data_IF_606618086609
#
_entry.id   IF_606618086609
#
_cell.length_a   1.000
_cell.length_b   1.000
_cell.length_c   1.000
_cell.angle_alpha   90.00
_cell.angle_beta   90.00
_cell.angle_gamma   90.00
#
_symmetry.space_group_name_H-M   'P 1'
#
loop_
_entity.id
_entity.type
_entity.pdbx_description
1 polymer ?
#
# COMPACT_ATOMS: atom_id res chain seq x y z
N UNK A 1 -17.57 3.65 7.86
CA UNK A 1 -15.94 3.91 9.28
C UNK A 1 -16.35 4.91 9.59
N UNK A 2 -15.85 4.95 10.87
CA UNK A 2 -15.55 6.09 11.35
C UNK A 2 -14.10 6.48 11.27
N UNK A 3 -13.97 8.28 10.30
CA UNK A 3 -12.97 8.93 10.12
C UNK A 3 -11.47 8.53 11.45
N UNK A 4 -12.26 8.12 12.64
CA UNK A 4 -10.78 7.64 13.41
C UNK A 4 -10.33 6.25 13.05
N UNK A 5 -10.34 5.41 12.72
CA UNK A 5 -10.36 4.24 12.48
C UNK A 5 -9.39 4.27 11.04
N UNK A 6 -9.81 5.03 9.93
CA UNK A 6 -8.33 5.16 8.82
C UNK A 6 -7.77 5.93 9.51
N UNK A 7 -7.20 6.74 10.21
CA UNK A 7 -6.42 7.82 10.72
C UNK A 7 -5.52 6.67 11.51
N UNK A 8 -5.90 5.97 12.79
CA UNK A 8 -5.50 5.09 13.04
C UNK A 8 -4.45 3.92 12.29
N UNK A 9 -5.38 3.33 11.43
CA UNK A 9 -4.54 2.55 9.87
C UNK A 9 -3.23 3.41 9.66
N UNK A 10 -3.72 4.54 9.26
CA UNK A 10 -2.59 5.76 8.63
C UNK A 10 -1.40 5.81 9.30
N UNK A 11 -1.65 5.98 10.55
CA UNK A 11 -0.89 6.46 11.29
C UNK A 11 0.43 5.65 11.88
N UNK A 12 0.34 4.08 11.82
CA UNK A 12 0.82 2.97 11.81
C UNK A 12 2.04 3.24 10.81
N UNK A 13 2.05 3.77 9.94
CA UNK A 13 3.37 3.56 8.74
C UNK A 13 3.04 2.78 7.89
N UNK A 14 4.85 2.52 7.87
CA UNK A 14 4.88 1.28 6.87
C UNK A 14 4.79 0.04 7.90
N UNK A 15 3.42 -0.52 7.93
CA UNK A 15 2.99 -2.00 8.29
C UNK A 15 2.84 -2.93 7.38
N UNK A 16 3.65 -4.40 7.59
CA UNK A 16 3.55 -5.20 6.69
C UNK A 16 1.76 -5.45 6.24
N UNK A 17 1.81 -5.71 5.21
CA UNK A 17 0.12 -6.18 4.48
C UNK A 17 -0.17 -7.84 4.52
N UNK A 18 0.73 -8.49 4.47
CA UNK A 18 0.96 -9.65 4.58
C UNK A 18 0.75 -11.21 3.71
N UNK A 19 1.24 -9.82 2.29
CA UNK A 19 1.73 -10.22 1.11
C UNK A 19 3.06 -10.14 0.31
N UNK A 20 3.31 -10.54 -0.76
CA UNK A 20 4.97 -10.13 -0.88
C UNK A 20 4.34 -9.72 -2.84
N UNK A 21 5.49 -9.06 -3.47
CA UNK A 21 5.30 -8.73 -4.41
C UNK A 21 5.69 -10.29 -5.11
N UNK A 22 5.46 -10.09 -6.76
CA UNK A 22 6.02 -10.96 -7.71
C UNK A 22 7.44 -11.64 -7.31
N UNK A 23 8.69 -10.63 -6.65
CA UNK A 23 9.88 -11.20 -6.48
C UNK A 23 10.20 -11.57 -4.88
N UNK A 24 8.99 -11.74 -4.23
CA UNK A 24 8.96 -12.54 -2.76
C UNK A 24 9.39 -11.03 -1.81
N UNK A 25 9.46 -9.93 -2.77
CA UNK A 25 9.23 -8.65 -1.57
C UNK A 25 8.28 -8.80 -0.92
N UNK A 26 8.20 -8.35 0.84
CA UNK A 26 7.46 -8.78 1.40
C UNK A 26 7.04 -7.10 0.99
N UNK A 27 5.73 -6.88 0.90
CA UNK A 27 4.85 -5.82 0.68
C UNK A 27 4.01 -4.82 1.94
N UNK A 28 4.11 -3.51 2.28
CA UNK A 28 3.59 -2.85 3.47
C UNK A 28 2.72 -1.67 2.64
N UNK A 29 2.36 -1.53 3.91
CA UNK A 29 0.93 0.45 3.68
C UNK A 29 2.97 1.30 3.38
N UNK A 30 1.82 2.14 1.92
CA UNK A 30 2.97 3.21 1.64
C UNK A 30 4.34 2.99 0.40
N UNK A 31 4.20 1.04 0.37
CA UNK A 31 4.93 0.57 -1.28
C UNK A 31 3.95 1.88 -2.48
N UNK A 32 5.02 2.02 -2.86
CA UNK A 32 5.22 2.11 -4.27
C UNK A 32 4.80 0.99 -5.30
N UNK A 33 4.02 0.64 -6.29
CA UNK A 33 4.27 -0.54 -6.76
C UNK A 33 3.79 -0.39 -8.00
N UNK A 34 4.58 -1.37 -9.23
CA UNK A 34 4.20 -1.10 -10.51
C UNK A 34 3.43 -2.35 -10.98
N UNK A 35 2.40 -1.98 -11.37
CA UNK A 35 1.35 -3.30 -12.19
C UNK A 35 0.70 -2.64 -13.36
N UNK A 36 0.93 -3.47 -14.38
CA UNK A 36 0.49 -3.28 -15.52
C UNK A 36 0.93 -1.94 -16.25
N UNK A 37 1.80 -1.40 -15.74
CA UNK A 37 2.65 -0.13 -16.23
C UNK A 37 2.22 0.85 -15.56
N UNK A 38 1.54 1.08 -14.29
CA UNK A 38 1.20 1.59 -13.60
C UNK A 38 1.31 1.73 -12.54
N UNK A 39 1.81 2.89 -11.50
CA UNK A 39 2.20 2.78 -10.15
C UNK A 39 1.10 3.35 -9.48
N UNK A 40 0.62 2.62 -8.34
CA UNK A 40 -0.53 2.18 -7.45
C UNK A 40 0.57 2.41 -6.36
N UNK A 41 -0.07 3.03 -5.07
CA UNK A 41 0.37 3.34 -3.76
C UNK A 41 -0.67 2.44 -2.60
N UNK A 42 -0.12 1.32 -2.21
CA UNK A 42 -0.61 0.52 -1.09
C UNK A 42 -1.23 1.55 -0.20
N UNK A 43 -2.29 1.28 0.25
CA UNK A 43 -2.89 2.23 1.21
C UNK A 43 -4.13 1.15 1.73
N UNK A 44 -4.59 1.18 3.27
CA UNK A 44 -5.77 0.73 3.65
C UNK A 44 -7.20 1.70 2.74
N UNK A 45 -8.08 0.53 2.22
CA UNK A 45 -9.15 1.32 1.62
C UNK A 45 -10.30 1.13 3.12
N UNK A 46 -10.73 2.01 3.49
CA UNK A 46 -11.85 2.13 4.65
C UNK A 46 -13.11 1.98 4.73
N UNK A 47 -13.42 1.96 2.78
CA UNK A 47 -14.67 0.96 2.28
C UNK A 47 -14.85 -0.33 2.63
N UNK A 48 -13.55 -0.85 1.76
CA UNK A 48 -14.03 -2.32 1.94
C UNK A 48 -13.10 -3.24 3.20
N UNK A 49 -11.92 -2.60 3.80
CA UNK A 49 -11.70 -2.77 5.03
C UNK A 49 -10.66 -3.51 4.86
N UNK A 50 -9.48 -3.06 3.99
CA UNK A 50 -8.54 -4.29 3.50
C UNK A 50 -7.66 -3.25 2.50
N UNK A 51 -6.30 -3.59 2.35
CA UNK A 51 -5.33 -2.72 1.29
C UNK A 51 -5.47 -2.96 0.35
N UNK A 52 -5.44 -2.16 -0.46
CA UNK A 52 -5.19 -2.11 -2.27
C UNK A 52 -4.24 -1.42 -2.59
N UNK A 53 -4.00 -1.45 -3.94
CA UNK A 53 -3.00 -0.67 -4.78
C UNK A 53 -4.16 0.34 -5.33
N UNK A 54 -3.83 1.83 -4.71
CA UNK A 54 -4.70 3.05 -5.13
C UNK A 54 -3.81 4.26 -5.94
N UNK A 55 -4.54 4.30 -7.42
CA UNK A 55 -4.44 4.99 -8.17
C UNK A 55 -4.78 6.06 -8.21
N UNK A 56 -4.45 6.88 -8.95
CA UNK A 56 -4.56 8.89 -8.65
C UNK A 56 -6.00 9.11 -9.44
N UNK A 57 -6.21 8.03 -10.37
CA UNK A 57 -7.66 8.28 -11.17
C UNK A 57 -8.88 7.85 -10.56
N UNK A 58 -9.05 7.33 -9.04
CA UNK A 58 -9.55 6.55 -8.50
C UNK A 58 -9.85 5.01 -8.77
N UNK A 59 -9.17 4.50 -10.09
CA UNK A 59 -8.78 2.86 -9.67
C UNK A 59 -8.12 2.37 -8.64
N UNK A 60 -8.84 1.14 -8.60
CA UNK A 60 -7.27 0.16 -7.09
C UNK A 60 -7.21 -1.52 -8.43
N UNK A 61 -6.33 -1.58 -7.27
CA UNK A 61 -5.99 -3.14 -7.59
C UNK A 61 -6.07 -3.75 -5.98
N UNK A 62 -7.39 -4.60 -6.35
CA UNK A 62 -7.74 -5.44 -5.21
C UNK A 62 -6.78 -6.23 -4.20
N UNK A 63 -6.57 -6.63 -2.69
CA UNK A 63 -5.89 -6.98 -2.41
C UNK A 63 -5.18 -8.33 -2.95
N UNK A 64 -6.31 -9.56 -3.22
CA UNK A 64 -5.84 -10.42 -3.88
C UNK A 64 -5.02 -10.55 -5.32
N UNK A 65 -4.89 -9.70 -5.79
CA UNK A 65 -3.67 -9.15 -6.98
C UNK A 65 -2.95 -8.32 -6.32
N UNK A 66 -2.83 -7.52 -5.69
CA UNK A 66 -1.43 -6.91 -5.02
C UNK A 66 0.35 -8.46 -5.47
N UNK A 67 -0.08 -9.18 -4.97
CA UNK A 67 1.04 -10.09 -5.22
C UNK A 67 1.61 -10.29 -6.78
N UNK A 68 0.83 -9.77 -7.48
CA UNK A 68 1.37 -9.52 -8.93
C UNK A 68 2.36 -8.19 -9.61
N UNK A 69 2.14 -7.53 -8.53
CA UNK A 69 3.02 -5.96 -8.56
C UNK A 69 4.43 -6.42 -8.51
N UNK A 70 5.25 -5.44 -8.75
CA UNK A 70 6.66 -5.22 -8.60
C UNK A 70 7.27 -3.82 -7.61
N UNK A 71 7.65 -4.33 -6.42
CA UNK A 71 7.62 -3.35 -5.56
C UNK A 71 9.02 -2.03 -5.96
N UNK A 72 8.34 -0.66 -5.75
CA UNK A 72 9.77 0.28 -5.93
C UNK A 72 10.43 0.92 -4.67
N UNK A 73 9.35 1.42 -4.17
CA UNK A 73 9.90 1.70 -2.56
C UNK A 73 8.80 2.48 -1.62
N UNK A 74 9.49 2.25 -0.68
CA UNK A 74 8.37 3.11 0.93
C UNK A 74 8.20 4.35 0.63
N UNK A 75 7.20 5.11 0.52
CA UNK A 75 7.01 6.29 1.00
C UNK A 75 7.69 6.39 2.77
N UNK A 76 7.59 6.28 3.34
CA UNK A 76 7.94 6.50 4.65
C UNK A 76 9.38 6.18 5.03
N UNK A 77 9.89 5.16 4.40
CA UNK A 77 11.65 5.29 4.56
C UNK A 77 12.21 6.36 4.60
N UNK A 78 11.75 7.38 3.76
CA UNK A 78 12.16 8.66 3.48
C UNK A 78 12.13 9.36 4.91
N UNK A 79 10.81 9.63 5.19
CA UNK A 79 10.75 10.01 7.02
C UNK A 79 11.15 9.38 8.37
N UNK A 80 11.47 8.20 8.08
CA UNK A 80 12.67 7.46 8.88
C UNK A 80 13.84 7.67 9.27
N UNK A 81 14.46 8.39 8.37
CA UNK A 81 15.72 8.71 8.36
C UNK A 81 15.84 9.93 8.67
N UNK A 82 14.92 10.69 9.43
CA UNK A 82 15.23 12.61 9.14
C UNK A 82 15.52 12.64 10.81
N UNK A 83 15.38 11.44 11.61
CA UNK A 83 15.72 11.80 12.97
C UNK A 83 17.39 11.49 13.73
#
# INVERSE_FOLDING_TARGET
MRLRQFKEMLDQGAIPIGLTDQFRKPLRQFDEIQYKNEVYLIIWHPIYREFVGSHESGDWIPYTELHQSIWIKNLKEHFANRN
#
